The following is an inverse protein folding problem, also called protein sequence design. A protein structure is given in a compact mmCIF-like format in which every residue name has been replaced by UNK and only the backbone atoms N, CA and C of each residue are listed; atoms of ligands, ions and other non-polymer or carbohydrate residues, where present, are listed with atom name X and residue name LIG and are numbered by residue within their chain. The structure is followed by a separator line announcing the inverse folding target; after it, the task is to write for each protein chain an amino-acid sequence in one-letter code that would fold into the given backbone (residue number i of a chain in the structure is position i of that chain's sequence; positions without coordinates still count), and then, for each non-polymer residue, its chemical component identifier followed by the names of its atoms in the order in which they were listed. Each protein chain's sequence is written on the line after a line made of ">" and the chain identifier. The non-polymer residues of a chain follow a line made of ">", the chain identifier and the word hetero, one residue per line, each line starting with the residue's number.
data_IF_870092488549
#
_entry.id   IF_870092488549
#
_cell.length_a   1.000
_cell.length_b   1.000
_cell.length_c   1.000
_cell.angle_alpha   90.00
_cell.angle_beta   90.00
_cell.angle_gamma   90.00
#
_symmetry.space_group_name_H-M   'P 1'
#
loop_
_entity.id
_entity.type
_entity.pdbx_description
1 polymer ?
#
# COMPACT_ATOMS: atom_id res chain seq x y z
N UNK A 1 18.60 -32.09 -28.09
CA UNK A 1 17.52 -33.66 -27.99
C UNK A 1 16.29 -33.48 -26.95
N UNK A 2 15.53 -33.33 -27.03
CA UNK A 2 14.25 -33.05 -26.10
C UNK A 2 13.59 -34.48 -25.26
N UNK A 3 13.11 -33.84 -24.26
CA UNK A 3 11.85 -34.51 -23.16
C UNK A 3 11.52 -33.41 -22.77
N UNK A 4 10.10 -32.60 -23.26
CA UNK A 4 8.93 -31.93 -22.79
C UNK A 4 8.31 -33.22 -22.05
N UNK A 5 7.56 -32.87 -20.57
CA UNK A 5 6.54 -33.68 -20.34
C UNK A 5 5.72 -32.84 -20.13
N UNK A 6 4.31 -33.52 -20.99
CA UNK A 6 3.34 -32.32 -20.97
C UNK A 6 2.17 -33.58 -19.56
N UNK A 7 1.87 -32.34 -18.85
CA UNK A 7 1.11 -33.41 -17.46
C UNK A 7 -0.49 -32.69 -17.61
N UNK A 8 -1.26 -32.94 -17.50
CA UNK A 8 -2.76 -33.35 -18.00
C UNK A 8 -3.70 -32.37 -17.10
N UNK A 9 -4.11 -31.21 -18.42
CA UNK A 9 -5.65 -31.00 -17.59
C UNK A 9 -6.45 -31.61 -17.57
N UNK A 10 -7.39 -31.75 -15.74
CA UNK A 10 -8.78 -32.64 -15.56
C UNK A 10 -9.46 -31.36 -14.87
N UNK A 11 -10.11 -30.93 -15.56
CA UNK A 11 -11.76 -30.51 -15.16
C UNK A 11 -12.41 -31.59 -14.62
N UNK A 12 -13.32 -31.21 -13.95
CA UNK A 12 -14.60 -31.84 -13.51
C UNK A 12 -15.48 -31.65 -12.45
N UNK A 13 -16.46 -30.42 -12.83
CA UNK A 13 -17.67 -30.29 -11.90
C UNK A 13 -17.82 -30.61 -10.82
N UNK A 14 -18.75 -30.27 -9.90
CA UNK A 14 -20.01 -29.64 -9.86
C UNK A 14 -20.63 -29.08 -8.66
N UNK A 15 -21.73 -28.46 -8.84
CA UNK A 15 -22.56 -27.45 -8.18
C UNK A 15 -22.89 -28.08 -6.85
N UNK A 16 -23.39 -26.92 -5.69
CA UNK A 16 -23.91 -26.98 -4.80
C UNK A 16 -24.36 -25.80 -4.31
N UNK A 17 -25.81 -25.25 -5.05
CA UNK A 17 -26.25 -23.99 -4.39
C UNK A 17 -26.96 -24.84 -2.99
N UNK A 18 -27.03 -24.12 -1.85
CA UNK A 18 -27.94 -23.74 -0.73
C UNK A 18 -28.80 -22.74 -0.84
N UNK A 19 -30.19 -22.82 -1.27
CA UNK A 19 -31.10 -21.57 -1.16
C UNK A 19 -31.93 -22.31 0.26
N UNK A 20 -32.10 -21.32 0.78
CA UNK A 20 -32.76 -21.61 2.10
C UNK A 20 -34.05 -20.88 1.95
N UNK A 21 -35.14 -21.12 1.39
CA UNK A 21 -36.55 -20.22 1.67
C UNK A 21 -36.89 -20.45 2.72
N UNK A 22 -37.72 -19.54 3.64
CA UNK A 22 -38.68 -19.69 4.92
C UNK A 22 -39.69 -18.22 4.66
N UNK A 23 -40.98 -18.59 4.55
CA UNK A 23 -42.18 -17.91 4.65
C UNK A 23 -42.01 -18.01 5.68
N UNK A 24 -43.07 -16.52 6.35
CA UNK A 24 -44.13 -15.87 6.59
C UNK A 24 -44.94 -14.93 6.25
N UNK A 25 -45.93 -15.24 5.52
CA UNK A 25 -47.51 -13.57 5.21
C UNK A 25 -47.12 -13.19 6.56
N UNK A 26 -47.52 -11.80 6.32
CA UNK A 26 -48.97 -11.28 7.02
C UNK A 26 -48.73 -9.44 6.21
N UNK A 27 -50.21 -9.66 5.60
CA UNK A 27 -50.38 -8.15 4.80
C UNK A 27 -50.47 -6.71 5.57
N UNK A 28 -50.59 -5.72 5.25
CA UNK A 28 -51.43 -4.79 4.91
C UNK A 28 -50.76 -3.71 4.34
N UNK A 29 -51.22 -3.06 3.17
CA UNK A 29 -50.79 -1.55 2.33
C UNK A 29 -51.90 -0.79 3.07
N UNK A 30 -51.38 0.34 3.40
CA UNK A 30 -52.30 1.11 2.20
C UNK A 30 -50.94 2.79 1.71
N UNK A 31 -51.87 3.01 0.43
CA UNK A 31 -51.00 3.66 -0.73
C UNK A 31 -50.67 4.96 -0.19
N UNK A 32 -49.30 5.70 -0.79
CA UNK A 32 -49.64 7.16 -1.48
C UNK A 32 -48.10 6.96 -1.91
N UNK A 33 -48.20 7.70 -2.95
CA UNK A 33 -47.42 7.72 -4.28
C UNK A 33 -46.57 9.13 -4.25
N UNK A 34 -45.67 9.37 -4.98
CA UNK A 34 -44.61 9.10 -5.14
C UNK A 34 -43.59 10.13 -4.67
N UNK A 35 -42.32 9.94 -4.18
CA UNK A 35 -41.13 10.95 -3.89
C UNK A 35 -40.00 10.22 -4.55
N UNK A 36 -39.82 10.35 -5.79
CA UNK A 36 -38.24 10.09 -6.81
C UNK A 36 -37.28 10.70 -5.15
N UNK A 37 -36.64 9.84 -5.20
CA UNK A 37 -35.52 9.66 -4.69
C UNK A 37 -33.99 8.84 -4.48
N UNK A 38 -33.71 9.41 -6.20
CA UNK A 38 -32.61 8.31 -6.35
C UNK A 38 -31.19 8.41 -5.06
N UNK A 39 -31.30 7.95 -4.56
CA UNK A 39 -30.47 7.69 -3.42
C UNK A 39 -29.37 6.17 -4.31
N UNK A 40 -28.68 7.00 -5.03
CA UNK A 40 -27.32 5.70 -5.61
C UNK A 40 -26.12 7.12 -4.96
N UNK A 41 -25.23 6.86 -4.27
CA UNK A 41 -24.59 5.59 -4.06
C UNK A 41 -24.19 5.35 -2.52
N UNK A 42 -24.12 4.36 -1.56
CA UNK A 42 -23.05 4.05 -0.42
C UNK A 42 -22.41 4.05 -0.80
N UNK A 43 -21.28 5.21 -0.72
CA UNK A 43 -19.74 5.60 -0.80
C UNK A 43 -18.97 4.95 0.58
N UNK A 44 -18.78 3.66 0.69
CA UNK A 44 -17.95 2.86 1.48
C UNK A 44 -16.94 4.06 1.62
N UNK A 45 -16.35 4.96 2.37
CA UNK A 45 -15.17 5.53 2.68
C UNK A 45 -14.24 5.10 3.35
N UNK A 46 -13.01 4.72 3.14
CA UNK A 46 -11.78 4.60 3.80
C UNK A 46 -11.81 5.95 4.63
N UNK A 47 -11.90 5.79 6.34
CA UNK A 47 -11.47 6.96 6.92
C UNK A 47 -10.15 7.11 6.73
N UNK A 48 -9.98 8.47 6.86
CA UNK A 48 -8.94 9.61 7.17
C UNK A 48 -7.88 9.02 8.30
N UNK A 49 -6.61 8.79 8.00
CA UNK A 49 -5.93 8.98 9.26
C UNK A 49 -4.69 9.89 9.12
N UNK A 50 -5.44 10.80 10.15
CA UNK A 50 -4.75 12.13 9.45
C UNK A 50 -3.37 12.31 10.43
N UNK A 51 -2.49 11.65 10.89
CA UNK A 51 -1.09 12.11 11.35
C UNK A 51 -0.17 12.48 10.35
N UNK A 52 -0.21 13.73 9.42
CA UNK A 52 0.96 14.55 9.19
C UNK A 52 2.18 14.68 9.60
N UNK A 53 2.31 15.03 11.18
CA UNK A 53 3.31 14.90 11.42
C UNK A 53 4.30 13.94 11.50
N UNK A 54 3.83 13.20 12.33
CA UNK A 54 4.58 11.26 12.16
C UNK A 54 4.86 10.85 10.58
N UNK A 55 4.01 11.42 9.31
CA UNK A 55 3.90 10.90 8.20
C UNK A 55 5.62 11.78 7.87
N UNK A 56 5.49 12.94 7.79
CA UNK A 56 6.56 14.35 7.40
C UNK A 56 7.69 13.62 7.93
N UNK A 57 7.83 13.28 9.30
CA UNK A 57 8.80 12.62 10.22
C UNK A 57 9.59 11.27 9.78
N UNK A 58 8.64 10.07 9.07
CA UNK A 58 8.68 9.12 8.44
C UNK A 58 9.62 9.80 6.85
N UNK A 59 8.61 10.98 6.19
CA UNK A 59 9.39 10.98 4.72
C UNK A 59 10.96 11.47 4.92
N UNK A 60 11.38 12.26 5.90
CA UNK A 60 12.95 12.40 6.55
C UNK A 60 13.92 11.33 6.57
N UNK A 61 13.17 10.45 6.76
CA UNK A 61 14.43 9.08 7.04
C UNK A 61 15.16 8.76 6.09
N UNK A 62 16.31 8.72 5.90
CA UNK A 62 17.33 8.15 4.79
C UNK A 62 17.32 6.95 4.53
N UNK A 63 17.25 6.02 3.92
CA UNK A 63 17.78 4.62 3.69
C UNK A 63 19.48 4.31 2.68
N UNK A 64 20.15 3.99 4.19
CA UNK A 64 21.33 3.61 3.20
C UNK A 64 21.38 2.25 2.80
N UNK A 65 22.77 2.42 1.75
CA UNK A 65 22.79 0.92 1.22
C UNK A 65 23.19 -0.03 2.20
N UNK A 66 22.58 -1.16 2.13
CA UNK A 66 22.36 -2.73 2.87
C UNK A 66 23.84 -3.45 2.29
N UNK A 67 24.09 -3.71 1.37
CA UNK A 67 25.26 -3.97 0.93
C UNK A 67 26.37 -3.33 1.51
N UNK A 68 26.49 -2.43 2.07
CA UNK A 68 27.39 -0.93 2.81
C UNK A 68 27.43 -0.98 4.01
N UNK A 69 26.98 -1.99 4.66
CA UNK A 69 26.47 -1.53 6.38
C UNK A 69 25.58 -0.24 6.63
N UNK A 70 24.88 0.09 5.37
CA UNK A 70 23.73 1.06 5.74
C UNK A 70 24.82 2.87 5.61
N UNK A 71 25.43 2.96 4.65
CA UNK A 71 25.77 4.09 4.49
C UNK A 71 25.05 5.04 3.55
N UNK A 72 24.84 5.92 3.97
CA UNK A 72 23.94 6.84 3.30
C UNK A 72 22.44 7.02 4.16
N UNK A 73 22.25 5.87 5.16
CA UNK A 73 21.20 5.99 6.04
C UNK A 73 20.71 6.96 7.03
N UNK A 74 19.91 7.38 7.63
CA UNK A 74 19.71 7.94 9.03
C UNK A 74 20.09 6.80 10.11
N UNK A 75 20.84 7.03 11.10
CA UNK A 75 20.97 6.54 12.38
C UNK A 75 20.36 6.34 13.13
N UNK A 76 19.90 5.22 14.35
CA UNK A 76 19.33 4.81 15.05
C UNK A 76 18.95 6.31 15.94
N UNK A 77 19.82 6.91 16.20
CA UNK A 77 20.03 8.22 17.38
C UNK A 77 18.97 9.27 16.65
N UNK A 78 19.38 9.80 15.16
CA UNK A 78 18.65 10.32 14.48
C UNK A 78 17.25 9.91 14.53
N UNK A 79 17.17 9.20 14.08
CA UNK A 79 15.45 8.19 14.06
C UNK A 79 14.93 8.34 15.26
N UNK A 80 15.32 7.77 16.12
CA UNK A 80 14.41 8.25 17.87
C UNK A 80 14.70 9.54 17.99
N UNK A 81 14.96 10.42 17.70
CA UNK A 81 15.40 11.53 17.91
C UNK A 81 14.03 12.31 17.21
N UNK A 82 13.72 12.09 15.96
CA UNK A 82 12.44 12.28 15.01
C UNK A 82 11.20 11.38 15.23
N UNK A 83 11.36 10.10 15.99
CA UNK A 83 10.06 9.13 16.05
C UNK A 83 9.65 8.81 17.51
N UNK A 84 10.54 9.16 18.51
CA UNK A 84 10.73 8.82 19.72
C UNK A 84 11.36 7.45 20.14
N UNK A 85 11.31 6.72 20.99
CA UNK A 85 10.99 4.98 21.14
C UNK A 85 10.38 4.44 20.50
N UNK A 86 11.02 3.20 19.91
CA UNK A 86 9.69 2.30 19.09
C UNK A 86 9.05 1.72 20.51
N UNK A 87 7.91 1.26 19.42
CA UNK A 87 6.94 0.48 20.28
C UNK A 87 7.20 -0.85 20.36
N UNK A 88 8.15 -1.30 19.28
CA UNK A 88 8.87 -2.98 19.45
C UNK A 88 10.24 -2.61 19.20
N UNK A 89 10.80 -4.11 18.95
CA UNK A 89 12.06 -4.34 18.76
C UNK A 89 12.25 -5.91 18.65
N UNK A 90 12.38 -6.19 17.24
CA UNK A 90 12.80 -7.41 16.94
C UNK A 90 14.34 -7.92 16.37
N UNK A 91 15.19 -8.63 16.96
CA UNK A 91 16.68 -8.47 16.42
C UNK A 91 16.55 -10.00 16.00
N UNK A 92 17.49 -9.98 14.75
CA UNK A 92 18.29 -11.26 13.93
C UNK A 92 18.92 -11.15 13.74
N UNK A 93 19.89 -12.51 13.58
CA UNK A 93 21.30 -12.53 13.67
C UNK A 93 21.04 -13.79 12.43
N UNK A 94 22.08 -13.38 11.13
CA UNK A 94 22.47 -14.76 10.37
C UNK A 94 24.20 -14.82 10.21
N UNK A 95 24.39 -15.77 10.24
CA UNK A 95 26.37 -15.60 10.08
C UNK A 95 26.95 -14.67 10.87
N UNK A 96 26.54 -14.19 11.89
CA UNK A 96 27.20 -13.37 12.50
C UNK A 96 26.86 -11.72 11.95
N UNK A 97 26.10 -11.57 11.37
CA UNK A 97 25.29 -10.36 10.53
C UNK A 97 24.09 -10.22 11.36
N UNK A 98 24.19 -8.52 12.37
CA UNK A 98 22.91 -8.46 13.23
C UNK A 98 21.98 -7.28 12.58
N UNK A 99 20.49 -8.05 12.36
CA UNK A 99 19.73 -6.94 11.73
C UNK A 99 18.87 -6.25 12.60
N UNK A 100 18.33 -5.19 12.74
CA UNK A 100 17.58 -5.04 14.02
C UNK A 100 15.70 -4.60 13.20
N UNK A 101 14.98 -5.14 13.72
CA UNK A 101 13.11 -4.61 13.19
C UNK A 101 12.76 -3.85 14.02
N UNK A 102 12.73 -2.32 14.18
CA UNK A 102 12.23 -1.01 14.54
C UNK A 102 10.61 -1.12 14.14
N UNK A 103 9.71 -1.38 15.20
CA UNK A 103 8.01 -0.81 14.70
C UNK A 103 7.94 0.49 15.62
N UNK A 104 6.97 1.40 15.15
CA UNK A 104 6.36 2.27 15.80
C UNK A 104 4.91 2.58 15.61
N UNK A 105 3.76 2.13 16.11
CA UNK A 105 2.77 2.30 16.70
C UNK A 105 1.92 3.50 16.82
N UNK A 106 1.08 3.92 16.11
CA UNK A 106 0.06 5.24 16.45
C UNK A 106 -1.06 4.92 15.78
N UNK A 107 -2.11 4.74 16.21
CA UNK A 107 -3.07 3.98 16.07
C UNK A 107 -3.35 3.13 14.72
N UNK A 108 -4.08 3.09 13.38
CA UNK A 108 -3.86 2.43 12.44
C UNK A 108 -2.62 2.53 11.75
N UNK A 109 -1.45 3.65 11.98
CA UNK A 109 -0.36 3.72 11.16
C UNK A 109 0.70 3.04 11.97
N UNK A 110 1.51 2.12 10.95
CA UNK A 110 2.57 1.73 11.57
C UNK A 110 3.94 1.97 10.79
N UNK A 111 4.83 2.26 11.69
CA UNK A 111 6.55 2.73 10.74
C UNK A 111 6.99 1.51 11.06
N UNK A 112 7.83 0.61 10.35
CA UNK A 112 8.78 -0.28 10.18
C UNK A 112 10.43 0.10 10.02
N UNK A 113 11.38 -0.03 10.58
CA UNK A 113 12.46 0.27 10.19
C UNK A 113 13.44 -1.19 10.31
N UNK A 114 14.64 -1.30 9.57
CA UNK A 114 15.07 -1.89 9.18
C UNK A 114 16.83 -0.94 9.46
N UNK A 115 17.38 -1.97 10.57
CA UNK A 115 18.56 -1.17 11.18
C UNK A 115 19.46 -2.33 10.68
N UNK A 116 20.43 -1.66 10.18
CA UNK A 116 22.31 -2.85 9.77
C UNK A 116 22.92 -1.82 10.53
N UNK A 117 24.32 -2.05 11.32
CA UNK A 117 25.40 -1.59 12.12
C UNK A 117 24.80 -0.42 12.58
N UNK A 118 23.59 0.20 13.28
CA UNK A 118 23.02 1.73 13.69
C UNK A 118 22.37 2.11 12.79
N UNK A 119 22.30 2.01 11.35
CA UNK A 119 22.07 2.74 10.20
C UNK A 119 20.77 2.28 9.44
N UNK A 120 19.85 3.09 9.23
CA UNK A 120 18.54 2.55 8.16
C UNK A 120 19.01 1.96 6.71
N UNK A 121 18.22 0.74 6.58
CA UNK A 121 18.81 -0.07 5.61
C UNK A 121 16.88 -0.10 4.79
N UNK A 122 15.87 0.04 5.46
CA UNK A 122 14.36 -0.73 4.64
C UNK A 122 13.56 0.60 5.57
N UNK A 123 12.92 1.07 4.92
CA UNK A 123 11.69 1.25 6.07
C UNK A 123 10.36 0.96 5.13
N UNK A 124 9.28 1.30 5.88
CA UNK A 124 7.76 0.68 5.32
C UNK A 124 7.34 1.72 6.35
N UNK A 125 6.38 2.28 5.79
CA UNK A 125 5.18 2.89 6.55
C UNK A 125 3.38 2.15 6.16
N UNK A 126 2.86 1.72 6.85
CA UNK A 126 1.40 1.16 6.50
C UNK A 126 0.19 1.78 7.52
N UNK A 127 -1.09 1.66 7.08
CA UNK A 127 -2.43 2.10 7.35
C UNK A 127 -2.30 3.35 7.71
N UNK A 128 -1.83 4.40 6.90
CA UNK A 128 -1.69 5.60 6.95
C UNK A 128 -2.46 6.07 5.49
N UNK A 129 -3.52 7.19 5.40
CA UNK A 129 -4.32 7.70 4.47
C UNK A 129 -5.07 9.01 4.65
N UNK A 130 -3.93 9.69 3.44
CA UNK A 130 -4.65 11.06 3.49
C UNK A 130 -6.23 11.15 3.70
N UNK A 131 -6.57 12.67 3.56
CA UNK A 131 -8.05 13.27 3.45
C UNK A 131 -7.61 14.12 2.30
N UNK A 132 -8.31 13.57 1.19
CA UNK A 132 -8.24 14.18 -0.22
C UNK A 132 -8.89 13.39 -0.92
N UNK A 133 -9.53 14.35 -2.37
CA UNK A 133 -10.44 13.53 -3.09
C UNK A 133 -9.72 12.93 -4.14
N UNK A 134 -10.88 12.01 -4.68
CA UNK A 134 -10.30 11.01 -5.55
C UNK A 134 -10.82 10.92 -6.65
N UNK A 135 -9.09 11.55 -7.40
CA UNK A 135 -9.05 12.56 -8.70
C UNK A 135 -8.63 11.54 -10.05
N UNK A 136 -7.27 10.17 -9.02
CA UNK A 136 -6.96 9.42 -10.21
C UNK A 136 -7.45 8.33 -10.64
N UNK A 137 -7.89 8.18 -12.17
CA UNK A 137 -8.53 7.82 -12.61
C UNK A 137 -7.72 6.50 -13.21
N UNK A 138 -8.92 5.04 -13.60
CA UNK A 138 -8.14 4.23 -14.29
C UNK A 138 -6.94 4.82 -15.77
N UNK A 139 -7.55 5.19 -16.59
CA UNK A 139 -7.34 6.64 -17.66
C UNK A 139 -6.17 7.31 -17.08
N UNK A 140 -5.75 7.63 -15.74
CA UNK A 140 -4.72 7.81 -15.45
C UNK A 140 -3.42 6.80 -14.93
N UNK A 141 -4.16 6.26 -14.47
CA UNK A 141 -3.02 5.07 -14.42
C UNK A 141 -2.53 4.08 -15.69
N UNK A 142 -3.74 3.77 -16.66
CA UNK A 142 -3.46 3.31 -17.95
C UNK A 142 -1.75 4.09 -18.80
N UNK A 143 -1.99 5.46 -18.46
CA UNK A 143 -1.60 6.33 -19.51
C UNK A 143 0.11 6.18 -18.82
N UNK A 144 0.29 6.14 -17.41
CA UNK A 144 1.82 5.99 -16.56
C UNK A 144 2.64 5.03 -17.29
N UNK A 145 3.75 5.66 -17.85
CA UNK A 145 4.77 4.87 -18.98
C UNK A 145 5.66 4.17 -18.19
N UNK A 146 6.34 3.26 -18.37
CA UNK A 146 7.11 2.74 -17.56
C UNK A 146 8.63 3.82 -17.76
N UNK A 147 9.58 3.80 -17.00
CA UNK A 147 10.46 4.84 -17.13
C UNK A 147 10.02 6.02 -16.16
N UNK A 148 9.14 6.32 -16.30
CA UNK A 148 8.42 8.08 -15.45
C UNK A 148 9.19 7.71 -14.02
N UNK A 149 9.85 8.76 -14.02
CA UNK A 149 10.15 9.28 -12.47
C UNK A 149 9.67 9.06 -11.35
N UNK A 150 10.30 8.67 -10.53
CA UNK A 150 9.26 8.92 -8.87
C UNK A 150 8.67 10.12 -8.33
N UNK A 151 9.87 11.34 -9.01
CA UNK A 151 9.40 12.93 -8.94
C UNK A 151 8.34 13.09 -9.88
N UNK A 152 7.91 12.70 -11.23
CA UNK A 152 7.10 13.33 -11.73
C UNK A 152 5.93 12.45 -11.34
N UNK A 153 5.79 10.79 -11.19
CA UNK A 153 4.89 10.12 -10.18
C UNK A 153 3.99 11.39 -9.58
N UNK A 154 4.85 11.83 -8.29
CA UNK A 154 4.46 12.68 -7.34
C UNK A 154 3.91 13.94 -7.55
N UNK A 155 4.37 14.69 -8.61
CA UNK A 155 3.87 15.74 -9.39
C UNK A 155 2.44 15.84 -9.80
N UNK A 156 2.38 14.75 -10.64
CA UNK A 156 0.71 14.64 -11.02
C UNK A 156 -0.03 14.05 -9.95
N UNK A 157 0.48 12.47 -9.29
CA UNK A 157 -0.88 11.87 -8.54
C UNK A 157 -0.74 12.58 -6.92
N UNK A 158 0.27 13.06 -6.35
CA UNK A 158 0.55 13.07 -4.98
C UNK A 158 1.30 12.35 -4.46
N UNK A 159 2.03 12.52 -3.36
CA UNK A 159 2.12 11.34 -2.28
C UNK A 159 1.17 10.27 -2.30
N UNK A 160 1.82 9.07 -2.19
CA UNK A 160 1.61 7.83 -2.05
C UNK A 160 0.88 7.69 -0.66
N UNK A 161 0.05 6.88 -0.45
CA UNK A 161 -0.90 6.93 1.13
C UNK A 161 0.48 6.08 2.38
N UNK A 162 1.29 4.53 1.57
CA UNK A 162 1.88 3.82 1.90
C UNK A 162 3.18 3.80 1.02
N UNK A 163 4.14 3.39 1.45
CA UNK A 163 5.29 3.21 0.97
C UNK A 163 6.47 2.26 1.79
N UNK A 164 7.43 1.25 1.28
CA UNK A 164 8.63 0.85 1.19
C UNK A 164 9.76 1.55 0.73
N UNK A 165 10.88 1.88 1.26
CA UNK A 165 12.10 2.00 0.63
C UNK A 165 13.26 1.25 0.89
N UNK A 166 13.99 0.41 0.13
CA UNK A 166 15.72 0.04 0.50
C UNK A 166 16.42 0.28 -0.60
N UNK A 167 17.83 0.17 -0.46
CA UNK A 167 18.60 0.11 -1.05
C UNK A 167 19.34 -0.64 -1.09
N UNK A 168 19.79 -1.92 -2.12
CA UNK A 168 20.91 -2.99 -2.23
C UNK A 168 21.73 -2.86 -2.89
N UNK A 169 22.63 -2.81 -3.16
CA UNK A 169 24.26 -2.88 -3.48
C UNK A 169 24.38 -1.80 -4.69
N UNK A 170 23.92 -0.66 -3.96
CA UNK A 170 24.03 0.35 -4.93
C UNK A 170 22.52 0.67 -5.44
N UNK A 171 21.57 0.10 -5.80
CA UNK A 171 19.83 0.16 -6.62
C UNK A 171 19.19 0.06 -5.22
N UNK A 172 18.20 1.47 -5.81
CA UNK A 172 17.01 1.70 -5.19
C UNK A 172 16.12 1.30 -5.26
N UNK A 173 15.09 0.63 -4.58
CA UNK A 173 13.84 0.28 -4.77
C UNK A 173 12.72 0.92 -3.72
N UNK A 174 11.72 1.78 -4.74
CA UNK A 174 10.93 1.99 -3.95
C UNK A 174 9.43 0.95 -4.03
N UNK A 175 9.00 0.63 -3.38
CA UNK A 175 7.63 0.18 -3.71
C UNK A 175 6.01 1.30 -3.28
N UNK A 176 5.19 2.01 -3.91
CA UNK A 176 4.41 2.86 -3.06
C UNK A 176 2.86 2.48 -3.73
N UNK A 177 1.83 2.82 -2.51
CA UNK A 177 0.61 2.41 -2.91
C UNK A 177 -0.13 3.79 -2.83
N UNK A 178 -1.22 3.81 -3.35
CA UNK A 178 -2.66 4.99 -3.01
C UNK A 178 -3.17 4.32 -3.26
N UNK A 179 -4.44 5.14 -2.23
CA UNK A 179 -5.30 4.65 -1.68
C UNK A 179 -6.38 6.06 -2.11
N UNK A 180 -6.10 6.88 -1.16
CA UNK A 180 -7.08 7.68 -0.88
C UNK A 180 -7.58 8.95 -2.51
N UNK A 181 -6.32 9.10 -3.19
CA UNK A 181 -6.58 10.05 -4.42
C UNK A 181 -7.48 8.60 -5.38
N UNK A 182 -7.42 7.40 -5.22
CA UNK A 182 -7.79 6.71 -6.45
C UNK A 182 -9.53 6.38 -6.34
N UNK A 183 -9.76 6.66 -7.57
CA UNK A 183 -11.34 6.77 -8.37
C UNK A 183 -11.36 4.64 -8.43
N UNK A 184 -12.45 4.66 -7.72
CA UNK A 184 -12.64 2.96 -7.94
C UNK A 184 -14.07 2.77 -6.90
N UNK A 185 -14.63 1.42 -7.82
CA UNK A 185 -15.94 0.70 -7.53
C UNK A 185 -15.70 0.62 -5.49
N UNK A 186 -15.35 0.36 -4.70
CA UNK A 186 -15.07 0.44 -3.95
C UNK A 186 -14.35 0.98 -2.60
N UNK A 187 -13.90 0.77 -1.51
CA UNK A 187 -13.03 1.44 -0.44
C UNK A 187 -12.03 0.24 -0.98
N UNK A 188 -11.79 -0.70 -1.54
CA UNK A 188 -10.09 -1.46 -1.64
C UNK A 188 -9.44 -0.98 -2.93
N UNK A 189 -10.02 -0.38 -3.95
CA UNK A 189 -9.40 0.59 -4.91
C UNK A 189 -8.04 1.14 -4.86
N UNK A 190 -7.09 0.70 -5.70
CA UNK A 190 -5.76 1.31 -5.11
C UNK A 190 -4.86 0.93 -6.23
N UNK A 191 -3.66 1.71 -6.55
CA UNK A 191 -2.84 1.84 -7.45
C UNK A 191 -1.30 1.33 -6.46
N UNK A 192 -1.28 0.32 -7.20
CA UNK A 192 0.63 -0.10 -6.83
C UNK A 192 1.79 0.18 -7.68
N UNK A 193 2.78 1.09 -7.40
CA UNK A 193 3.60 1.16 -8.35
C UNK A 193 5.36 0.93 -7.85
N UNK A 194 6.13 0.72 -8.50
CA UNK A 194 7.68 -0.07 -8.11
C UNK A 194 8.17 0.51 -8.94
N UNK A 195 9.35 1.29 -8.12
CA UNK A 195 10.19 2.10 -9.08
C UNK A 195 11.87 1.32 -8.44
N UNK A 196 12.73 1.45 -9.79
CA UNK A 196 14.02 0.91 -9.15
C UNK A 196 14.52 2.30 -9.59
N UNK A 197 16.13 2.60 -9.35
CA UNK A 197 16.98 3.57 -9.43
C UNK A 197 15.82 4.55 -9.56
N UNK A 198 14.93 5.32 -9.02
CA UNK A 198 14.25 6.61 -9.32
C UNK A 198 13.41 6.27 -10.89
N UNK A 199 13.06 5.16 -11.30
CA UNK A 199 12.38 4.70 -12.47
C UNK A 199 11.00 4.03 -12.27
N UNK A 200 10.26 4.08 -12.88
CA UNK A 200 8.95 3.34 -12.88
C UNK A 200 8.90 1.88 -13.98
N UNK A 201 9.28 0.30 -12.61
CA UNK A 201 9.64 -0.52 -13.30
C UNK A 201 8.42 -1.80 -13.10
N UNK A 202 7.06 -1.25 -12.22
CA UNK A 202 5.95 -1.86 -12.44
C UNK A 202 4.79 -1.40 -12.11
N UNK A 203 4.04 -1.31 -12.56
CA UNK A 203 2.46 -1.38 -11.95
C UNK A 203 1.42 -2.03 -11.90
N UNK A 204 0.52 -2.07 -10.70
CA UNK A 204 -0.66 -3.04 -11.02
C UNK A 204 -1.64 -1.92 -10.26
N UNK A 205 -2.95 -2.27 -10.30
CA UNK A 205 -3.67 -1.50 -9.31
C UNK A 205 -4.91 -2.34 -9.40
N UNK A 206 -5.93 -2.40 -8.27
CA UNK A 206 -6.96 -3.03 -7.72
C UNK A 206 -8.40 -1.69 -7.94
N UNK A 207 -9.48 -2.51 -8.55
CA UNK A 207 -10.81 -1.66 -8.68
C UNK A 207 -10.88 -0.59 -8.93
N UNK A 208 -9.65 0.02 -9.93
CA UNK A 208 -9.50 1.44 -10.69
C UNK A 208 -11.04 1.49 -11.32
N UNK A 209 -11.71 2.55 -11.78
CA UNK A 209 -12.34 3.14 -12.66
C UNK A 209 -11.63 4.54 -12.61
N UNK A 210 -13.21 5.15 -13.93
CA UNK A 210 -12.69 6.41 -14.40
C UNK A 210 -13.81 7.47 -13.68
#
# INVERSE_FOLDING_TARGET
>A
MKKLSLISLTLLSSLALAACSKSNSTSQTPTVEPITTESTSSSSSQTPVVNTQLRQQFDTILVGDSSQAGEGGSTLEEVKALLGEPTSTTTSELNGLSTEELTWVDGDTTITLAINQGKTVNKAISGFLFNRDRNLSLTNFNELAEGTSYSDVLAVWGEPDVYTESKIMGTKSVGATWFSNVKGKDVTANAFLVFTDDQLAQKTETNMTD
#
